data_IF_793309487162
#
_entry.id   IF_793309487162
#
_cell.length_a   1.000
_cell.length_b   1.000
_cell.length_c   1.000
_cell.angle_alpha   90.00
_cell.angle_beta   90.00
_cell.angle_gamma   90.00
#
_symmetry.space_group_name_H-M   'P 1'
#
loop_
_entity.id
_entity.type
_entity.pdbx_description
1 polymer ?
#
# COMPACT_ATOMS: atom_id res chain seq x y z
N UNK A 1 2.84 -4.29 14.92
CA UNK A 1 2.92 -3.52 13.86
C UNK A 1 1.20 -3.07 13.45
N UNK A 2 1.29 -2.39 12.52
CA UNK A 2 0.16 -2.48 11.08
C UNK A 2 1.42 -1.15 10.26
N UNK A 3 0.71 -1.58 8.94
CA UNK A 3 1.32 -1.39 7.68
C UNK A 3 0.50 0.04 7.23
N UNK A 4 -0.82 0.78 7.42
CA UNK A 4 -1.25 2.11 7.21
C UNK A 4 -0.24 3.20 6.45
N UNK A 5 -0.61 3.85 5.68
CA UNK A 5 0.16 4.77 4.89
C UNK A 5 -0.75 6.02 4.57
N UNK A 6 0.41 6.81 4.48
CA UNK A 6 -0.45 8.08 4.47
C UNK A 6 -1.60 8.20 3.45
N UNK A 7 -1.54 7.59 2.41
CA UNK A 7 -2.67 7.54 1.27
C UNK A 7 -3.97 6.64 1.96
N UNK A 8 -3.68 6.11 2.80
CA UNK A 8 -5.24 5.48 3.51
C UNK A 8 -5.90 6.24 4.58
N UNK A 9 -5.29 7.73 4.88
CA UNK A 9 -5.81 8.49 5.81
C UNK A 9 -6.94 9.33 5.09
N UNK A 10 -7.28 10.17 4.23
CA UNK A 10 -8.16 10.42 3.20
C UNK A 10 -9.58 9.50 2.98
N UNK A 11 -9.28 8.47 3.29
CA UNK A 11 -10.28 7.54 3.03
C UNK A 11 -10.75 6.40 4.11
N UNK A 12 -10.13 6.39 5.05
CA UNK A 12 -10.52 5.46 6.26
C UNK A 12 -9.77 6.09 7.17
N UNK A 13 -10.75 6.37 8.39
CA UNK A 13 -10.37 7.21 9.36
C UNK A 13 -9.47 6.49 10.06
N UNK A 14 -9.73 5.15 10.39
CA UNK A 14 -9.23 4.01 11.20
C UNK A 14 -7.84 3.85 10.86
N UNK A 15 -7.03 4.20 9.71
CA UNK A 15 -5.76 4.55 9.12
C UNK A 15 -4.60 6.20 9.75
N UNK A 16 -5.60 6.69 10.68
CA UNK A 16 -4.83 7.99 11.63
C UNK A 16 -4.27 7.53 12.30
N UNK A 17 -2.98 7.94 12.71
CA UNK A 17 -2.64 7.95 14.08
C UNK A 17 -3.03 7.66 15.14
N UNK A 18 -3.95 8.77 15.16
CA UNK A 18 -4.96 9.08 16.58
C UNK A 18 -5.86 8.10 16.38
N UNK A 19 -6.30 7.29 15.69
CA UNK A 19 -6.89 5.93 16.01
C UNK A 19 -6.14 4.62 16.61
N UNK A 20 -4.74 4.19 16.06
CA UNK A 20 -3.85 3.35 16.83
C UNK A 20 -3.41 3.73 17.33
N UNK A 21 -3.50 5.21 18.24
CA UNK A 21 -2.97 5.68 19.77
C UNK A 21 -3.81 5.11 20.58
N UNK A 22 -5.34 6.06 20.58
CA UNK A 22 -6.51 5.36 21.06
C UNK A 22 -6.83 4.10 21.19
N UNK A 23 -6.61 3.53 20.10
CA UNK A 23 -7.04 1.69 20.21
C UNK A 23 -5.86 0.78 21.04
N UNK A 24 -4.30 1.25 20.75
CA UNK A 24 -3.56 0.87 21.66
C UNK A 24 -3.46 1.25 23.04
N UNK A 25 -3.73 2.46 23.49
CA UNK A 25 -4.28 2.50 24.95
C UNK A 25 -5.29 1.59 25.22
N UNK A 26 -6.55 1.56 24.40
CA UNK A 26 -7.52 0.33 25.30
C UNK A 26 -6.97 -0.55 25.33
N UNK A 27 -6.21 -1.09 24.60
CA UNK A 27 -5.26 -2.44 24.38
C UNK A 27 -4.53 -2.59 25.58
N UNK A 28 -3.44 -1.47 25.94
CA UNK A 28 -3.20 -1.43 26.93
C UNK A 28 -3.89 -1.76 28.62
N UNK A 29 -4.79 -1.34 28.45
CA UNK A 29 -6.14 -1.31 29.84
C UNK A 29 -6.73 -2.03 29.93
N UNK A 30 -7.15 -3.16 28.87
CA UNK A 30 -7.75 -4.17 28.50
C UNK A 30 -6.62 -5.79 29.10
N UNK A 31 -5.34 -5.21 29.04
CA UNK A 31 -4.23 -6.67 29.21
C UNK A 31 -3.71 -6.34 30.27
N UNK A 32 -3.56 -7.41 31.22
CA UNK A 32 -2.50 -7.59 32.18
C UNK A 32 -1.10 -7.76 31.39
N UNK A 33 0.05 -7.01 32.12
CA UNK A 33 1.00 -7.29 31.60
C UNK A 33 1.54 -6.48 30.08
N UNK A 34 0.73 -5.58 29.46
CA UNK A 34 1.00 -5.47 28.42
C UNK A 34 2.05 -4.22 28.12
N UNK A 35 2.40 -3.87 29.38
CA UNK A 35 3.88 -2.19 29.29
C UNK A 35 4.93 -2.51 28.45
N UNK A 36 5.53 -3.40 28.34
CA UNK A 36 6.43 -4.14 27.43
C UNK A 36 5.76 -4.03 25.77
N UNK A 37 4.67 -4.15 25.28
CA UNK A 37 4.05 -4.10 24.30
C UNK A 37 4.16 -2.45 23.50
N UNK A 38 4.23 -2.41 22.15
CA UNK A 38 4.73 -1.17 21.78
C UNK A 38 4.09 -1.08 20.26
N UNK A 39 3.29 0.36 20.35
CA UNK A 39 2.72 0.23 18.79
C UNK A 39 3.83 0.47 17.97
N UNK A 40 3.75 -0.06 16.53
CA UNK A 40 4.47 0.27 15.56
C UNK A 40 3.97 0.16 14.40
N UNK A 41 4.34 1.45 13.38
CA UNK A 41 3.15 1.94 12.49
C UNK A 41 4.13 2.57 11.90
N UNK A 42 5.23 2.14 11.17
CA UNK A 42 6.24 2.51 10.34
C UNK A 42 6.21 3.68 9.63
N UNK A 43 4.98 3.53 8.21
CA UNK A 43 4.90 3.84 7.16
C UNK A 43 3.34 4.89 7.29
N UNK A 44 3.14 4.98 8.57
CA UNK A 44 2.11 6.02 9.10
C UNK A 44 2.17 7.44 8.18
N UNK A 45 2.93 8.45 7.89
CA UNK A 45 3.18 9.17 7.24
C UNK A 45 4.30 9.02 5.48
N UNK A 46 3.97 8.05 5.34
CA UNK A 46 5.01 7.62 4.27
C UNK A 46 3.97 7.24 3.09
N UNK A 47 4.04 7.37 1.78
CA UNK A 47 3.51 7.51 0.38
C UNK A 47 3.49 5.97 0.68
N UNK A 48 2.89 5.12 -0.58
CA UNK A 48 3.16 3.57 -1.11
C UNK A 48 4.63 3.44 -2.08
N UNK A 49 4.56 4.58 -2.60
CA UNK A 49 6.38 5.00 -3.26
C UNK A 49 7.60 4.67 -2.48
N UNK A 50 7.71 4.64 -0.86
CA UNK A 50 8.59 5.18 -0.11
C UNK A 50 8.28 3.82 0.39
N UNK A 51 7.40 3.03 0.65
CA UNK A 51 7.08 1.23 0.93
C UNK A 51 8.00 0.39 -0.38
N UNK A 52 7.84 0.53 -1.26
CA UNK A 52 8.36 0.05 -2.42
C UNK A 52 9.36 0.12 -2.41
N UNK A 53 9.97 1.82 -2.08
CA UNK A 53 11.83 2.00 -1.90
C UNK A 53 12.23 0.82 -0.59
N UNK A 54 11.66 0.89 0.44
CA UNK A 54 12.17 0.48 1.92
C UNK A 54 12.21 -1.31 1.30
N UNK A 55 10.73 -1.78 0.83
CA UNK A 55 10.93 -2.85 0.41
C UNK A 55 11.85 -3.72 -0.18
N UNK A 56 12.34 -2.79 -1.27
CA UNK A 56 13.44 -2.63 -2.36
C UNK A 56 14.93 -2.92 -1.72
N UNK A 57 15.31 -2.17 -0.76
CA UNK A 57 16.06 -1.91 0.45
C UNK A 57 16.32 -3.88 0.96
N UNK A 58 15.67 -3.67 1.38
CA UNK A 58 15.46 -4.88 2.43
C UNK A 58 15.10 -6.18 1.23
N UNK A 59 14.51 -6.31 0.28
CA UNK A 59 14.90 -7.19 -0.56
C UNK A 59 16.41 -7.60 -0.92
N UNK A 60 16.71 -6.54 -1.23
CA UNK A 60 18.53 -6.66 -1.94
C UNK A 60 19.25 -6.91 -0.88
N UNK A 61 19.09 -6.50 0.74
CA UNK A 61 19.79 -6.75 1.39
C UNK A 61 19.74 -8.13 1.99
N UNK A 62 18.52 -9.00 1.77
CA UNK A 62 18.55 -10.32 2.14
C UNK A 62 18.43 -10.76 0.40
N UNK A 63 18.82 -10.45 -0.38
CA UNK A 63 19.32 -11.33 -1.95
C UNK A 63 18.37 -12.04 -2.41
N UNK A 64 17.18 -11.33 -2.31
CA UNK A 64 15.71 -12.21 -2.53
C UNK A 64 15.34 -11.16 -4.05
N UNK A 65 14.20 -12.08 -4.60
CA UNK A 65 13.84 -11.60 -5.62
C UNK A 65 12.73 -10.41 -5.90
N UNK A 66 12.54 -9.17 -5.96
CA UNK A 66 11.54 -8.03 -6.24
C UNK A 66 10.13 -8.19 -6.42
N UNK A 67 10.56 -9.14 -7.56
CA UNK A 67 9.34 -9.38 -8.63
C UNK A 67 9.06 -10.59 -8.63
N UNK A 68 9.77 -11.55 -7.90
CA UNK A 68 9.13 -12.66 -7.62
C UNK A 68 8.11 -12.53 -6.06
N UNK A 69 8.47 -11.53 -4.89
CA UNK A 69 7.82 -10.99 -4.34
C UNK A 69 6.76 -10.31 -4.43
N UNK A 70 6.75 -9.72 -5.45
CA UNK A 70 5.61 -8.80 -5.52
C UNK A 70 4.54 -9.06 -6.67
N UNK A 71 4.56 -10.13 -7.14
CA UNK A 71 3.55 -11.10 -8.33
C UNK A 71 3.03 -11.70 -7.24
N UNK A 72 3.49 -11.93 -5.93
CA UNK A 72 2.37 -12.86 -4.80
C UNK A 72 1.62 -12.18 -4.13
N UNK A 73 1.95 -10.26 -4.13
CA UNK A 73 0.92 -9.44 -3.50
C UNK A 73 -0.66 -8.92 -4.17
N UNK A 74 -1.53 -8.77 -3.62
CA UNK A 74 -2.57 -7.86 -4.18
C UNK A 74 -3.16 -6.89 -3.17
N UNK A 75 -3.90 -5.83 -3.78
CA UNK A 75 -4.05 -4.66 -3.45
C UNK A 75 -5.61 -3.91 -3.35
N UNK A 76 -6.18 -5.13 -4.75
CA UNK A 76 -7.42 -4.39 -5.10
C UNK A 76 -8.50 -5.07 -4.43
N UNK A 77 -9.58 -4.48 -4.14
CA UNK A 77 -10.69 -4.78 -3.10
C UNK A 77 -11.81 -5.82 -4.08
N UNK A 78 -12.00 -5.38 -5.43
CA UNK A 78 -12.61 -5.96 -6.31
C UNK A 78 -12.10 -6.68 -7.44
N UNK A 79 -10.88 -7.83 -7.03
CA UNK A 79 -10.48 -8.76 -8.37
C UNK A 79 -11.84 -9.55 -8.69
N UNK A 80 -11.52 -9.76 -10.14
CA UNK A 80 -12.25 -11.02 -11.01
C UNK A 80 -12.49 -12.30 -10.36
N UNK A 81 -12.86 -13.11 -10.63
CA UNK A 81 -13.44 -14.26 -10.39
C UNK A 81 -12.05 -15.69 -9.81
N UNK A 82 -10.87 -14.67 -11.09
CA UNK A 82 -9.92 -15.17 -10.91
C UNK A 82 -8.52 -14.68 -10.27
N UNK A 83 -9.11 -13.71 -9.38
CA UNK A 83 -8.08 -12.85 -8.47
C UNK A 83 -7.25 -11.74 -9.06
N UNK A 84 -7.50 -11.44 -10.41
CA UNK A 84 -6.81 -10.67 -11.43
C UNK A 84 -7.75 -9.20 -10.88
N UNK A 85 -6.88 -8.40 -10.88
CA UNK A 85 -7.04 -6.73 -10.40
C UNK A 85 -7.47 -6.34 -11.94
N UNK A 86 -8.53 -5.29 -11.68
CA UNK A 86 -9.04 -4.43 -12.92
C UNK A 86 -8.12 -3.27 -13.53
N UNK A 87 -7.19 -2.61 -12.34
CA UNK A 87 -6.29 -1.41 -12.17
C UNK A 87 -6.86 -0.43 -12.51
N UNK A 88 -8.42 -0.29 -11.48
CA UNK A 88 -9.23 0.62 -12.14
C UNK A 88 -9.88 1.13 -10.52
N UNK A 89 -9.78 0.12 -9.96
CA UNK A 89 -9.88 0.43 -8.21
C UNK A 89 -9.26 1.74 -7.27
N UNK A 90 -9.12 3.08 -6.48
CA UNK A 90 -8.29 3.63 -5.72
C UNK A 90 -7.09 2.97 -5.35
N UNK A 91 -7.31 1.57 -5.11
CA UNK A 91 -5.77 0.75 -4.38
C UNK A 91 -4.88 0.53 -5.42
N UNK A 92 -5.81 0.13 -6.63
CA UNK A 92 -4.92 -0.25 -7.90
C UNK A 92 -3.96 1.11 -8.22
N UNK A 93 -5.04 1.96 -8.65
CA UNK A 93 -4.44 3.21 -8.81
C UNK A 93 -2.98 3.45 -8.19
N UNK A 94 -3.04 3.63 -7.09
CA UNK A 94 -2.21 3.95 -5.85
C UNK A 94 -1.15 3.29 -6.07
N UNK A 95 -1.21 1.98 -6.27
CA UNK A 95 -0.43 0.66 -6.58
C UNK A 95 0.65 0.69 -7.89
N UNK A 96 -0.01 1.08 -9.07
CA UNK A 96 0.57 1.42 -10.04
C UNK A 96 1.18 2.48 -10.15
N UNK A 97 0.73 3.94 -9.62
CA UNK A 97 1.36 4.74 -9.47
C UNK A 97 2.65 4.44 -8.68
N UNK A 98 2.82 4.01 -7.55
CA UNK A 98 4.07 4.00 -7.02
C UNK A 98 4.93 2.84 -7.86
N UNK A 99 4.82 1.63 -8.42
CA UNK A 99 5.54 0.90 -9.42
C UNK A 99 6.24 1.74 -10.45
N UNK A 100 5.51 2.60 -10.99
CA UNK A 100 6.06 3.99 -11.79
C UNK A 100 6.85 4.74 -11.44
N UNK A 101 6.81 5.26 -10.22
CA UNK A 101 7.66 6.37 -9.63
C UNK A 101 9.07 5.65 -9.21
N UNK A 102 9.10 4.36 -9.05
CA UNK A 102 9.99 3.57 -8.73
C UNK A 102 10.70 2.77 -10.12
N UNK A 103 10.15 4.25 -11.30
CA UNK A 103 10.69 3.21 -12.98
C UNK A 103 10.50 1.29 -12.89
N UNK A 104 9.78 0.87 -12.13
CA UNK A 104 9.33 -0.40 -12.98
C UNK A 104 7.78 -0.56 -12.87
N UNK A 105 8.19 -1.92 -13.90
CA UNK A 105 6.42 -2.08 -13.96
C UNK A 105 6.34 -3.31 -12.94
N UNK A 106 4.62 -3.17 -12.63
CA UNK A 106 3.97 -4.33 -11.27
C UNK A 106 4.03 -5.23 -12.28
N UNK A 107 4.55 -6.32 -11.37
CA UNK A 107 4.45 -7.90 -12.01
C UNK A 107 3.37 -8.67 -11.62
N UNK A 108 2.18 -8.38 -11.32
CA UNK A 108 1.29 -8.57 -11.39
C UNK A 108 0.41 -8.52 -12.40
N UNK A 109 -0.84 -9.76 -12.98
CA UNK A 109 -1.05 -9.66 -13.93
C UNK A 109 -2.38 -8.45 -13.61
N UNK A 110 -2.71 -7.52 -15.10
CA UNK A 110 -3.97 -6.98 -14.76
C UNK A 110 -4.88 -6.99 -15.80
N UNK A 111 -6.36 -7.07 -16.28
CA UNK A 111 -7.36 -7.25 -16.84
C UNK A 111 -6.93 -6.79 -18.11
N UNK A 112 -5.94 -5.91 -18.16
CA UNK A 112 -5.80 -4.76 -19.40
C UNK A 112 -4.37 -5.11 -19.61
N UNK A 113 -3.89 -4.13 -20.62
CA UNK A 113 -2.33 -3.92 -20.18
C UNK A 113 -1.49 -3.35 -19.25
N UNK A 114 0.00 -3.48 -18.83
CA UNK A 114 0.70 -2.60 -18.37
C UNK A 114 0.40 -0.75 -18.91
N UNK A 115 0.18 -0.87 -20.01
CA UNK A 115 0.39 0.54 -20.25
C UNK A 115 -0.78 1.22 -20.57
N UNK A 116 -2.21 0.32 -20.65
CA UNK A 116 -3.47 1.09 -20.55
C UNK A 116 -3.67 1.11 -19.16
N UNK A 117 -3.49 0.62 -18.28
CA UNK A 117 -3.71 0.71 -16.51
C UNK A 117 -2.65 1.61 -16.36
N UNK A 118 -1.34 1.98 -16.47
CA UNK A 118 -0.84 3.38 -16.10
C UNK A 118 -1.01 4.72 -16.82
N UNK A 119 -1.57 4.65 -18.40
CA UNK A 119 -2.15 5.73 -18.67
C UNK A 119 -3.70 6.15 -18.35
N UNK A 120 -4.31 5.22 -17.77
CA UNK A 120 -5.54 5.26 -16.90
C UNK A 120 -5.40 5.93 -15.50
N UNK A 121 -4.17 5.40 -14.93
CA UNK A 121 -3.74 6.02 -13.28
C UNK A 121 -2.96 7.42 -13.56
N UNK A 122 -2.82 7.60 -14.69
CA UNK A 122 -1.81 9.34 -14.73
C UNK A 122 -2.71 9.83 -15.33
N UNK A 123 -3.43 9.62 -15.89
CA UNK A 123 -4.92 10.82 -16.23
C UNK A 123 -5.77 11.06 -14.65
N UNK A 124 -6.23 9.89 -13.98
CA UNK A 124 -7.01 9.62 -12.64
C UNK A 124 -5.96 10.51 -11.83
N UNK A 125 -4.98 10.94 -11.41
CA UNK A 125 -4.28 11.29 -10.70
C UNK A 125 -3.81 12.93 -11.06
N UNK A 126 -3.70 13.19 -12.50
CA UNK A 126 -4.24 14.51 -13.14
C UNK A 126 -5.77 15.37 -12.62
N UNK A 127 -6.13 14.55 -13.03
CA UNK A 127 -7.49 15.24 -12.22
C UNK A 127 -8.17 15.08 -10.93
N UNK A 128 -7.27 14.71 -10.28
CA UNK A 128 -7.32 14.79 -8.56
C UNK A 128 -6.41 15.61 -8.27
N UNK A 129 -5.34 16.71 -9.00
CA UNK A 129 -4.55 17.58 -8.60
C UNK A 129 -5.31 18.90 -9.53
N UNK A 130 -6.68 18.66 -10.10
CA UNK A 130 -7.01 20.04 -10.72
C UNK A 130 -8.10 20.25 -10.08
N UNK A 131 -8.81 19.78 -9.33
CA UNK A 131 -9.61 20.08 -8.31
C UNK A 131 -9.23 21.05 -7.10
#
# INVERSE_FOLDING_TARGET
>A
SLGAHSGDHAIYPDCRLEFFEKLFESFQIGNWDSNHIKLYVPYINMTKTDILLDAEESINKLNLDFDRIFKNTITSYSPNRSGISSGKTGSDIERILAFNNINRKDPIIYQSSWESVLENALKMEKDFISE
#
